data_IF_766667377807
#
_entry.id   IF_766667377807
#
_cell.length_a   1.000
_cell.length_b   1.000
_cell.length_c   1.000
_cell.angle_alpha   90.00
_cell.angle_beta   90.00
_cell.angle_gamma   90.00
#
_symmetry.space_group_name_H-M   'P 1'
#
loop_
_entity.id
_entity.type
_entity.pdbx_description
1 polymer ?
#
# COMPACT_ATOMS: atom_id res chain seq x y z
N UNK A 1 2.33 -14.69 -21.03
CA UNK A 1 1.33 -15.89 -20.66
C UNK A 1 1.97 -16.62 -19.25
N UNK A 2 1.67 -17.44 -18.36
CA UNK A 2 2.33 -17.85 -17.01
C UNK A 2 3.82 -18.06 -17.16
N UNK A 3 4.63 -17.72 -16.43
CA UNK A 3 6.06 -18.45 -16.64
C UNK A 3 6.26 -19.79 -15.99
N UNK A 4 4.76 -20.41 -15.67
CA UNK A 4 5.20 -22.04 -15.16
C UNK A 4 5.05 -22.79 -16.17
N UNK A 5 5.99 -23.77 -16.27
CA UNK A 5 5.99 -24.73 -17.52
C UNK A 5 4.69 -25.58 -17.26
N UNK A 6 3.60 -25.79 -16.55
CA UNK A 6 2.74 -26.69 -16.54
C UNK A 6 1.58 -25.98 -16.63
N UNK A 7 1.39 -24.49 -17.38
CA UNK A 7 0.41 -24.18 -17.38
C UNK A 7 0.52 -23.66 -18.84
N UNK A 8 0.00 -24.36 -19.41
CA UNK A 8 0.23 -24.23 -21.35
C UNK A 8 -1.09 -24.78 -22.11
N UNK A 9 -1.24 -24.42 -23.30
CA UNK A 9 -2.40 -24.49 -24.02
C UNK A 9 -1.90 -26.40 -24.49
N UNK A 10 -2.58 -27.40 -23.93
CA UNK A 10 -2.45 -28.59 -24.69
C UNK A 10 -3.04 -28.39 -26.22
N UNK A 11 -2.17 -29.68 -26.74
CA UNK A 11 -2.44 -29.82 -28.41
C UNK A 11 -4.21 -30.12 -28.53
N UNK A 12 -4.24 -29.91 -29.75
CA UNK A 12 -5.70 -30.39 -30.01
C UNK A 12 -6.00 -31.95 -30.06
N UNK A 13 -7.30 -32.16 -29.34
CA UNK A 13 -7.62 -33.03 -28.80
C UNK A 13 -8.92 -33.61 -28.57
N UNK A 14 -9.16 -34.36 -28.24
CA UNK A 14 -10.93 -34.60 -27.53
C UNK A 14 -11.18 -33.86 -26.54
N UNK A 15 -12.28 -33.71 -25.93
CA UNK A 15 -12.74 -32.99 -24.60
C UNK A 15 -12.22 -33.64 -23.44
N UNK A 16 -11.90 -35.23 -23.52
CA UNK A 16 -11.63 -36.23 -22.78
C UNK A 16 -9.89 -35.33 -22.44
N UNK A 17 -8.96 -35.46 -23.00
CA UNK A 17 -8.14 -34.99 -23.40
C UNK A 17 -8.11 -33.23 -22.33
N UNK A 18 -8.60 -32.48 -22.73
CA UNK A 18 -8.62 -31.55 -21.74
C UNK A 18 -9.42 -31.40 -20.50
N UNK A 19 -10.05 -32.68 -20.11
CA UNK A 19 -10.23 -32.78 -19.08
C UNK A 19 -8.96 -33.70 -17.90
N UNK A 20 -8.63 -34.33 -18.95
CA UNK A 20 -7.39 -34.87 -17.92
C UNK A 20 -6.57 -34.25 -17.73
N UNK A 21 -6.01 -33.25 -18.86
CA UNK A 21 -5.22 -32.00 -18.70
C UNK A 21 -5.16 -31.15 -17.01
N UNK A 22 -6.74 -30.88 -17.23
CA UNK A 22 -7.01 -29.87 -16.28
C UNK A 22 -7.22 -30.54 -14.73
N UNK A 23 -7.45 -31.62 -14.85
CA UNK A 23 -7.12 -32.50 -13.28
C UNK A 23 -5.93 -32.74 -13.18
N UNK A 24 -4.84 -32.89 -14.23
CA UNK A 24 -3.25 -32.83 -13.17
C UNK A 24 -2.75 -31.53 -12.81
N UNK A 25 -3.28 -30.29 -13.12
CA UNK A 25 -3.39 -28.77 -12.42
C UNK A 25 -3.06 -29.04 -11.02
N UNK A 26 -2.55 -27.87 -10.48
CA UNK A 26 -2.77 -28.25 -8.93
C UNK A 26 -4.07 -27.20 -8.47
N UNK A 27 -4.71 -27.91 -6.93
CA UNK A 27 -5.92 -27.28 -6.41
C UNK A 27 -5.49 -25.62 -6.32
N UNK A 28 -4.13 -25.13 -6.02
CA UNK A 28 -3.76 -23.72 -5.43
C UNK A 28 -3.05 -23.26 -6.77
N UNK A 29 -3.66 -22.27 -7.65
CA UNK A 29 -3.07 -21.33 -8.69
C UNK A 29 -1.48 -20.52 -8.00
N UNK A 30 -0.90 -20.68 -8.37
CA UNK A 30 0.70 -19.12 -7.89
C UNK A 30 0.36 -18.41 -8.55
N UNK A 31 0.62 -17.00 -8.08
CA UNK A 31 0.59 -16.10 -8.58
C UNK A 31 1.20 -16.36 -10.54
N UNK A 32 2.15 -16.54 -10.39
CA UNK A 32 2.81 -16.63 -11.30
C UNK A 32 2.03 -17.20 -12.89
N UNK A 33 1.07 -18.29 -12.26
CA UNK A 33 0.16 -18.49 -13.37
C UNK A 33 -0.57 -17.75 -14.04
N UNK A 34 -1.18 -16.60 -13.31
CA UNK A 34 -1.62 -15.36 -13.75
C UNK A 34 -0.43 -14.40 -14.39
N UNK A 35 0.86 -14.52 -14.27
CA UNK A 35 1.93 -13.54 -14.47
C UNK A 35 1.91 -12.29 -13.64
N UNK A 36 1.77 -12.75 -12.69
CA UNK A 36 1.86 -11.63 -11.23
C UNK A 36 3.30 -11.94 -10.78
N UNK A 37 3.79 -11.14 -9.70
CA UNK A 37 5.11 -11.61 -8.86
C UNK A 37 4.72 -12.66 -7.56
N UNK A 38 4.97 -13.03 -7.22
CA UNK A 38 5.33 -14.16 -5.91
C UNK A 38 4.41 -13.37 -4.93
N UNK A 39 5.11 -12.63 -4.71
CA UNK A 39 4.57 -11.45 -3.60
C UNK A 39 3.06 -10.93 -3.39
N UNK A 40 2.59 -11.55 -4.36
CA UNK A 40 0.81 -11.13 -4.93
C UNK A 40 0.09 -11.83 -3.90
N UNK A 41 0.85 -13.40 -3.37
CA UNK A 41 -0.08 -14.10 -2.72
C UNK A 41 0.26 -13.13 -1.15
N UNK A 42 1.15 -13.04 -0.71
CA UNK A 42 0.88 -12.27 0.93
C UNK A 42 0.58 -11.12 0.42
N UNK A 43 0.28 -10.24 -0.31
CA UNK A 43 -0.58 -8.82 -0.60
C UNK A 43 -2.02 -9.47 -0.25
N UNK A 44 -2.63 -10.80 -0.73
CA UNK A 44 -3.26 -10.96 -0.72
C UNK A 44 -4.09 -11.81 0.89
N UNK A 45 -3.02 -12.54 1.55
CA UNK A 45 -2.98 -12.74 2.83
C UNK A 45 -3.25 -11.24 3.70
N UNK A 46 -2.07 -10.22 3.54
CA UNK A 46 -2.56 -9.13 4.42
C UNK A 46 -3.48 -8.64 3.94
N UNK A 47 -4.53 -8.45 2.61
CA UNK A 47 -5.63 -7.75 2.93
C UNK A 47 -6.56 -8.50 3.29
N UNK A 48 -6.65 -10.03 3.20
CA UNK A 48 -7.82 -10.85 3.76
C UNK A 48 -7.71 -10.86 4.78
N UNK A 49 -6.41 -11.23 5.75
CA UNK A 49 -6.24 -10.65 7.36
C UNK A 49 -6.69 -9.00 7.58
N UNK A 50 -6.93 -8.32 7.25
CA UNK A 50 -7.19 -6.97 7.57
C UNK A 50 -8.34 -6.80 7.23
N UNK A 51 -9.23 -7.43 6.37
CA UNK A 51 -10.42 -7.63 6.24
C UNK A 51 -10.98 -8.23 7.65
N UNK A 52 -10.46 -9.40 7.75
CA UNK A 52 -10.93 -10.31 8.83
C UNK A 52 -11.25 -9.54 10.05
N UNK A 53 -9.86 -9.02 10.21
CA UNK A 53 -9.79 -8.11 11.33
C UNK A 53 -10.70 -6.62 11.96
N UNK A 54 -11.37 -6.19 10.54
CA UNK A 54 -11.83 -4.89 10.44
C UNK A 54 -13.37 -5.58 10.94
N UNK A 55 -13.40 -6.90 10.27
CA UNK A 55 -14.99 -6.98 10.14
C UNK A 55 -15.12 -7.59 12.23
N UNK A 56 -14.17 -8.25 12.75
CA UNK A 56 -14.01 -8.90 14.29
C UNK A 56 -14.46 -7.69 14.75
N UNK A 57 -13.57 -6.57 14.60
CA UNK A 57 -13.97 -4.73 15.35
C UNK A 57 -15.10 -4.46 14.86
N UNK A 58 -15.74 -4.76 14.13
CA UNK A 58 -17.70 -4.25 13.45
C UNK A 58 -18.46 -4.52 14.39
N UNK A 59 -18.22 -6.08 14.75
CA UNK A 59 -18.75 -7.18 15.42
C UNK A 59 -18.81 -7.02 17.13
N UNK A 60 -17.41 -6.00 17.28
CA UNK A 60 -17.65 -5.85 18.78
C UNK A 60 -18.47 -5.01 19.33
N UNK A 61 -19.09 -5.37 20.19
CA UNK A 61 -20.36 -4.47 21.10
C UNK A 61 -19.30 -3.48 22.04
N UNK A 62 -19.41 -1.88 21.90
CA UNK A 62 -18.99 -1.15 22.07
C UNK A 62 -19.37 -1.22 24.11
N UNK A 63 -18.84 -1.59 24.34
CA UNK A 63 -19.13 -1.71 26.22
C UNK A 63 -18.17 -0.58 26.30
N UNK A 64 -18.87 0.47 27.08
CA UNK A 64 -18.26 1.89 27.05
C UNK A 64 -17.36 1.54 28.43
N UNK A 65 -16.48 1.35 28.64
CA UNK A 65 -14.96 1.00 29.55
C UNK A 65 -15.18 3.07 29.78
N UNK A 66 -15.61 3.19 31.22
CA UNK A 66 -15.61 4.82 31.57
C UNK A 66 -14.88 4.70 32.09
N UNK A 67 -13.34 4.36 32.34
CA UNK A 67 -12.38 5.09 33.03
C UNK A 67 -11.22 5.00 31.74
N UNK A 68 -11.23 5.03 30.47
CA UNK A 68 -10.15 5.04 29.72
C UNK A 68 -10.42 6.63 29.32
N UNK A 69 -8.89 7.51 28.94
CA UNK A 69 -9.43 8.51 28.69
C UNK A 69 -9.56 8.79 27.03
N UNK A 70 -10.28 9.76 27.18
CA UNK A 70 -11.32 10.23 25.68
C UNK A 70 -10.67 9.86 24.51
N UNK A 71 -11.09 9.42 23.63
CA UNK A 71 -10.51 9.43 22.36
C UNK A 71 -9.60 10.81 21.27
N UNK A 72 -10.87 12.23 22.23
CA UNK A 72 -10.46 13.27 21.69
C UNK A 72 -9.40 13.53 22.27
N UNK A 73 -8.87 13.34 23.55
CA UNK A 73 -7.30 13.43 24.40
C UNK A 73 -6.52 12.81 23.65
N UNK A 74 -7.23 11.75 23.74
CA UNK A 74 -5.56 10.84 22.29
C UNK A 74 -5.40 11.44 21.49
N UNK A 75 -6.54 12.13 20.40
CA UNK A 75 -6.14 12.31 19.25
C UNK A 75 -5.37 13.34 19.39
N UNK A 76 -6.17 14.92 20.40
CA UNK A 76 -5.19 16.08 21.17
C UNK A 76 -3.61 15.43 21.30
N UNK A 77 -3.54 15.06 22.37
CA UNK A 77 -2.57 14.37 22.26
C UNK A 77 -1.38 14.17 20.70
N UNK A 78 -1.83 13.34 20.39
CA UNK A 78 -1.27 12.56 19.35
C UNK A 78 -1.07 13.75 18.10
N UNK A 79 -1.85 14.77 18.16
CA UNK A 79 -1.57 15.72 16.61
C UNK A 79 -0.80 16.97 17.06
N UNK A 80 -0.50 16.86 18.79
CA UNK A 80 0.32 18.25 19.39
C UNK A 80 1.93 17.21 18.80
N UNK A 81 1.85 16.26 19.68
CA UNK A 81 3.33 15.35 19.39
C UNK A 81 3.78 15.56 17.76
N UNK A 82 2.85 14.88 16.76
CA UNK A 82 3.61 15.16 15.06
C UNK A 82 3.39 16.48 14.95
N UNK A 83 2.61 17.56 15.17
CA UNK A 83 2.88 19.26 15.10
C UNK A 83 4.44 19.57 15.81
N UNK A 84 4.49 18.90 16.57
CA UNK A 84 5.93 19.08 17.40
C UNK A 84 7.35 19.11 16.32
N UNK A 85 7.49 17.42 15.86
CA UNK A 85 7.88 16.82 15.04
C UNK A 85 8.00 17.09 13.69
N UNK A 86 6.63 17.83 13.24
CA UNK A 86 7.04 18.55 11.95
C UNK A 86 7.84 20.15 11.78
N UNK A 87 9.40 19.87 10.99
CA UNK A 87 10.20 20.83 10.76
C UNK A 87 9.56 22.31 10.32
N UNK A 88 10.25 23.43 10.84
CA UNK A 88 9.23 24.53 10.49
C UNK A 88 9.45 24.89 9.03
N UNK A 89 8.25 25.59 8.59
CA UNK A 89 8.61 26.23 7.66
C UNK A 89 9.55 26.76 7.18
N UNK A 90 9.71 26.68 5.98
CA UNK A 90 11.45 27.33 4.85
C UNK A 90 11.32 28.83 4.41
N UNK A 91 11.68 29.16 4.66
CA UNK A 91 11.95 30.73 4.73
C UNK A 91 12.23 31.35 3.67
N UNK A 92 11.24 31.17 2.70
CA UNK A 92 11.00 31.66 1.00
C UNK A 92 12.11 32.83 0.83
N UNK A 93 12.00 33.87 1.28
CA UNK A 93 12.61 35.28 1.30
C UNK A 93 14.14 34.93 1.83
N UNK A 94 14.32 34.67 2.83
CA UNK A 94 16.23 34.63 3.19
C UNK A 94 16.61 33.51 1.92
N UNK A 95 16.10 32.26 1.77
CA UNK A 95 16.34 31.30 0.64
C UNK A 95 16.66 32.18 -0.59
N UNK A 96 15.70 32.55 -1.09
CA UNK A 96 16.05 33.49 -2.48
C UNK A 96 16.97 34.60 -2.33
N UNK A 97 16.80 35.26 -0.94
CA UNK A 97 18.38 36.23 -0.92
C UNK A 97 19.45 35.38 -0.82
N UNK A 98 19.27 34.29 -0.49
CA UNK A 98 21.11 33.15 -0.40
C UNK A 98 21.61 33.13 -1.58
N UNK A 99 20.72 32.65 -2.72
CA UNK A 99 20.57 32.52 -3.69
C UNK A 99 21.18 33.29 -5.10
N UNK A 100 20.50 34.71 -4.32
CA UNK A 100 20.94 36.06 -5.19
C UNK A 100 20.53 36.19 -6.80
N UNK A 101 21.34 37.05 -7.40
CA UNK A 101 20.74 37.23 -8.39
C UNK A 101 21.15 36.06 -9.69
N UNK A 102 21.99 35.47 -9.61
CA UNK A 102 22.46 34.42 -10.75
C UNK A 102 21.68 32.79 -10.33
N UNK A 103 20.55 33.06 -10.96
CA UNK A 103 19.84 31.39 -10.11
C UNK A 103 20.11 30.29 -11.69
N UNK A 104 20.66 29.47 -11.10
CA UNK A 104 20.62 28.01 -11.80
C UNK A 104 19.26 27.28 -11.58
N UNK A 105 19.12 26.37 -12.47
CA UNK A 105 17.82 26.00 -13.04
C UNK A 105 17.26 24.84 -11.60
N UNK A 106 18.01 24.67 -11.07
CA UNK A 106 17.92 24.04 -9.61
C UNK A 106 17.33 24.85 -8.29
N UNK A 107 17.98 26.14 -8.51
CA UNK A 107 17.44 27.20 -7.50
C UNK A 107 16.02 27.61 -8.26
N UNK A 108 15.97 27.87 -9.00
CA UNK A 108 14.01 28.07 -9.83
C UNK A 108 13.45 27.26 -9.24
N UNK A 109 13.82 25.62 -9.61
CA UNK A 109 12.52 24.71 -9.00
C UNK A 109 12.69 24.85 -7.32
N UNK A 110 13.84 24.90 -6.74
CA UNK A 110 14.13 24.78 -5.05
C UNK A 110 12.86 26.04 -4.87
N UNK A 111 13.13 27.04 -5.10
CA UNK A 111 12.42 28.17 -5.04
C UNK A 111 10.92 27.85 -5.25
N UNK A 112 10.24 27.40 -6.25
CA UNK A 112 8.94 26.66 -6.79
C UNK A 112 8.58 25.92 -6.03
N UNK A 113 9.35 25.17 -5.57
CA UNK A 113 8.96 23.94 -4.28
C UNK A 113 8.72 24.53 -3.21
N UNK A 114 9.74 25.30 -2.43
CA UNK A 114 9.12 26.11 -0.96
C UNK A 114 7.62 26.66 -1.13
N UNK A 115 7.27 26.99 -2.45
CA UNK A 115 6.00 28.38 -2.60
C UNK A 115 4.71 27.60 -2.41
N UNK A 116 4.93 25.83 -2.72
CA UNK A 116 3.95 25.39 -2.78
C UNK A 116 3.67 25.03 -1.70
#
# INVERSE_FOLDING_TARGET
>A
LSSLPTYYIPRDGSLHSYQDYITLLPNIDRPEAFGQHPNADITSQIIESRNLFETLMSLQIQSTSSLAESKEDKVGKLASDVLSKIPQVIDYENTEKLIGADKKPLDVVLLQEISR
#
